data_IF_389871144372
#
_entry.id   IF_389871144372
#
_cell.length_a   1.000
_cell.length_b   1.000
_cell.length_c   1.000
_cell.angle_alpha   90.00
_cell.angle_beta   90.00
_cell.angle_gamma   90.00
#
_symmetry.space_group_name_H-M   'P 1'
#
loop_
_entity.id
_entity.type
_entity.pdbx_description
1 polymer ?
#
# COMPACT_ATOMS: atom_id res chain seq x y z
N UNK A 1 0.67 12.39 -27.97
CA UNK A 1 -0.61 11.84 -27.96
C UNK A 1 -1.18 12.19 -26.68
N UNK A 2 -2.18 12.82 -26.66
CA UNK A 2 -2.53 13.09 -25.37
C UNK A 2 -2.15 12.44 -23.53
N UNK A 3 -1.45 12.89 -23.11
CA UNK A 3 -1.30 12.65 -21.79
C UNK A 3 -2.69 13.15 -21.31
N UNK A 4 -2.84 11.96 -20.21
CA UNK A 4 -4.16 12.03 -19.07
C UNK A 4 -3.83 11.92 -18.26
N UNK A 5 -2.99 12.48 -17.54
CA UNK A 5 -3.29 12.93 -15.72
C UNK A 5 -3.58 14.22 -15.80
N UNK A 6 -4.81 14.32 -15.22
CA UNK A 6 -5.51 15.35 -14.69
C UNK A 6 -6.58 14.48 -13.59
N UNK A 7 -6.14 14.55 -12.32
CA UNK A 7 -6.75 13.97 -11.28
C UNK A 7 -6.09 14.65 -10.44
N UNK A 8 -6.09 16.05 -10.00
CA UNK A 8 -5.48 17.08 -8.77
C UNK A 8 -6.58 17.39 -7.95
N UNK A 9 -6.17 16.25 -6.99
CA UNK A 9 -6.79 16.57 -5.84
C UNK A 9 -6.30 18.03 -5.22
N UNK A 10 -6.26 18.89 -5.59
CA UNK A 10 -5.72 20.16 -4.91
C UNK A 10 -6.92 21.04 -4.32
N UNK A 11 -6.27 21.37 -2.90
CA UNK A 11 -7.26 22.17 -2.32
C UNK A 11 -7.21 23.48 -2.96
N UNK A 12 -8.49 23.82 -2.93
CA UNK A 12 -8.71 25.16 -3.62
C UNK A 12 -9.13 25.67 -4.75
N UNK A 13 -10.08 25.42 -4.99
CA UNK A 13 -11.33 27.08 -5.66
C UNK A 13 -11.94 26.97 -6.45
N UNK A 14 -13.02 27.60 -5.23
CA UNK A 14 -14.74 27.55 -6.08
C UNK A 14 -15.12 27.77 -6.87
N UNK A 15 -15.68 27.54 -7.92
CA UNK A 15 -16.17 27.52 -8.99
C UNK A 15 -17.63 26.35 -9.52
N UNK A 16 -19.05 26.89 -9.70
CA UNK A 16 -19.83 26.27 -9.61
C UNK A 16 -19.61 24.84 -10.27
N UNK A 17 -18.64 24.04 -10.89
CA UNK A 17 -18.22 23.35 -11.74
C UNK A 17 -17.85 21.91 -10.10
N UNK A 18 -17.16 22.69 -9.46
CA UNK A 18 -16.54 21.39 -8.24
C UNK A 18 -18.00 21.15 -7.42
N UNK A 19 -19.03 21.52 -7.63
CA UNK A 19 -20.20 20.88 -6.78
C UNK A 19 -20.62 19.42 -7.46
N UNK A 20 -20.82 19.36 -8.76
CA UNK A 20 -21.26 18.28 -9.42
C UNK A 20 -20.25 16.98 -9.59
N UNK A 21 -18.85 17.34 -9.82
CA UNK A 21 -17.72 16.70 -9.73
C UNK A 21 -17.78 15.73 -7.82
N UNK A 22 -17.60 16.65 -7.03
CA UNK A 22 -18.00 16.24 -5.71
C UNK A 22 -18.54 15.56 -5.33
N UNK A 23 -20.21 15.59 -5.87
CA UNK A 23 -21.07 14.89 -5.43
C UNK A 23 -21.32 13.21 -6.53
N UNK A 24 -20.41 13.38 -7.30
CA UNK A 24 -20.48 12.19 -8.50
C UNK A 24 -19.44 11.27 -7.45
N UNK A 25 -18.53 12.16 -6.84
CA UNK A 25 -17.05 10.93 -6.37
C UNK A 25 -18.42 10.87 -5.09
N UNK A 26 -19.37 11.39 -4.12
CA UNK A 26 -19.40 10.80 -2.91
C UNK A 26 -21.02 9.69 -3.22
N UNK A 27 -21.20 9.12 -4.47
CA UNK A 27 -22.02 7.92 -5.13
C UNK A 27 -21.07 6.43 -5.26
N UNK A 28 -19.88 6.90 -5.40
CA UNK A 28 -18.99 6.13 -5.80
C UNK A 28 -18.57 5.26 -4.15
N UNK A 29 -18.58 6.10 -3.50
CA UNK A 29 -18.15 5.63 -1.92
C UNK A 29 -18.58 3.93 -1.69
N UNK A 30 -18.38 3.28 -1.20
CA UNK A 30 -18.86 1.84 -1.21
C UNK A 30 -19.49 2.37 0.55
N UNK A 31 -20.82 1.69 0.44
CA UNK A 31 -21.19 2.47 2.04
C UNK A 31 -21.12 1.92 3.36
N UNK A 32 -20.15 0.33 2.92
CA UNK A 32 -19.43 -0.09 4.04
C UNK A 32 -18.35 0.11 4.80
N UNK A 33 -17.51 1.30 3.86
CA UNK A 33 -16.15 1.93 4.22
C UNK A 33 -16.88 3.61 3.90
N UNK A 34 -17.76 4.04 4.12
CA UNK A 34 -18.12 5.29 3.93
C UNK A 34 -18.42 5.97 5.55
N UNK A 35 -18.23 5.50 6.55
CA UNK A 35 -18.30 5.92 7.78
C UNK A 35 -16.92 5.98 8.31
N UNK A 36 -16.19 5.20 7.87
CA UNK A 36 -14.59 5.45 8.39
C UNK A 36 -14.06 6.06 7.45
N UNK A 37 -13.95 6.20 6.42
CA UNK A 37 -14.10 7.53 5.34
C UNK A 37 -13.95 8.48 5.66
N UNK A 38 -15.35 9.03 6.56
CA UNK A 38 -15.65 10.40 6.63
C UNK A 38 -15.65 10.29 7.95
N UNK A 39 -14.64 9.61 9.18
CA UNK A 39 -13.58 9.74 10.22
C UNK A 39 -12.56 10.06 9.59
N UNK A 40 -11.94 9.28 8.73
CA UNK A 40 -10.77 9.76 8.61
C UNK A 40 -10.37 10.90 7.67
N UNK A 41 -11.42 11.44 7.17
CA UNK A 41 -11.29 12.66 6.50
C UNK A 41 -11.09 14.09 7.42
N UNK A 42 -12.27 14.00 8.39
CA UNK A 42 -12.76 15.32 9.21
C UNK A 42 -12.06 14.81 10.73
N UNK A 43 -11.42 14.30 11.10
CA UNK A 43 -10.95 13.25 12.41
C UNK A 43 -8.93 13.00 12.13
N UNK A 44 -8.99 12.54 10.66
CA UNK A 44 -7.40 12.05 10.88
C UNK A 44 -6.24 13.16 11.26
N UNK A 45 -6.15 12.95 12.60
CA UNK A 45 -4.55 13.67 12.58
C UNK A 45 -3.27 13.92 11.09
N UNK A 46 -3.40 15.03 10.55
CA UNK A 46 -2.64 14.81 9.20
C UNK A 46 -1.27 15.54 9.99
N UNK A 47 -0.25 14.76 9.78
CA UNK A 47 0.95 15.38 9.97
C UNK A 47 2.03 15.37 9.06
N UNK A 48 2.13 16.55 8.37
CA UNK A 48 2.55 16.94 7.21
C UNK A 48 4.39 17.15 8.02
N UNK A 49 3.96 17.54 8.78
CA UNK A 49 5.52 17.93 9.34
C UNK A 49 6.60 15.79 9.10
N UNK A 50 6.02 14.97 8.92
CA UNK A 50 6.24 13.81 8.85
C UNK A 50 6.90 13.61 7.65
N UNK A 51 5.90 14.28 6.22
CA UNK A 51 6.62 13.95 4.85
C UNK A 51 8.02 14.91 5.09
N UNK A 52 8.20 16.31 5.37
CA UNK A 52 9.52 16.99 5.52
C UNK A 52 10.48 16.13 6.32
N UNK A 53 10.18 15.63 7.27
CA UNK A 53 11.41 15.19 8.28
C UNK A 53 11.75 13.58 7.22
N UNK A 54 10.82 12.91 6.69
CA UNK A 54 11.28 11.69 5.86
C UNK A 54 12.27 12.29 4.83
N UNK A 55 11.51 12.97 3.65
CA UNK A 55 12.41 13.92 2.82
C UNK A 55 13.60 14.53 3.00
N UNK A 56 13.58 14.92 4.20
CA UNK A 56 15.08 15.27 4.93
C UNK A 56 16.20 13.98 4.69
N UNK A 57 15.67 13.09 5.67
CA UNK A 57 16.50 11.64 5.99
C UNK A 57 16.57 11.36 4.38
N UNK A 58 15.63 11.19 3.68
CA UNK A 58 15.82 10.52 2.46
C UNK A 58 17.17 11.18 1.50
N UNK A 59 17.47 12.14 1.38
CA UNK A 59 18.26 13.35 1.08
C UNK A 59 19.26 13.23 2.15
N UNK A 60 19.13 12.73 2.93
CA UNK A 60 20.79 13.26 3.87
C UNK A 60 21.09 11.74 3.60
N UNK A 61 20.45 10.18 3.70
CA UNK A 61 20.82 9.33 3.25
C UNK A 61 21.29 8.95 2.08
N UNK A 62 20.81 9.31 1.57
CA UNK A 62 21.30 9.71 -0.34
C UNK A 62 20.33 8.66 -1.22
N UNK A 63 19.16 8.57 -1.15
CA UNK A 63 18.29 7.89 -1.24
C UNK A 63 18.41 8.17 -3.06
N UNK A 64 18.11 7.07 -4.10
CA UNK A 64 17.82 7.68 -4.82
C UNK A 64 16.48 7.13 -5.92
N UNK A 65 15.39 8.20 -5.12
CA UNK A 65 14.11 7.81 -5.64
C UNK A 65 13.70 8.69 -6.92
N UNK A 66 13.16 8.31 -7.71
CA UNK A 66 12.59 9.40 -9.16
C UNK A 66 11.36 9.57 -8.99
N UNK A 67 10.40 9.28 -8.05
CA UNK A 67 8.95 9.12 -7.69
C UNK A 67 9.18 9.85 -6.09
N UNK A 68 7.98 10.40 -6.04
CA UNK A 68 7.50 10.96 -4.48
C UNK A 68 6.01 10.33 -4.34
N UNK A 69 5.63 10.07 -4.87
CA UNK A 69 4.40 9.01 -4.88
C UNK A 69 3.78 8.66 -3.37
N UNK A 70 4.59 7.64 -3.03
CA UNK A 70 4.60 7.16 -1.63
C UNK A 70 4.24 8.57 -0.77
N UNK A 71 4.88 9.77 -1.16
CA UNK A 71 5.24 10.80 0.24
C UNK A 71 3.81 10.73 0.31
N UNK A 72 2.43 10.94 -0.55
CA UNK A 72 1.25 11.31 -0.55
C UNK A 72 0.42 10.85 1.05
N UNK A 73 0.57 9.27 0.97
CA UNK A 73 -0.03 8.42 1.85
C UNK A 73 0.58 8.68 3.06
N UNK A 74 1.84 8.94 3.50
CA UNK A 74 2.79 9.28 4.89
C UNK A 74 1.95 10.39 5.73
N UNK A 75 1.04 11.36 5.49
CA UNK A 75 0.05 11.94 6.60
C UNK A 75 -1.01 11.25 7.19
N UNK A 76 -1.38 10.00 6.39
CA UNK A 76 -2.20 9.38 6.54
C UNK A 76 -2.01 8.17 7.66
N UNK A 77 -0.62 7.42 6.83
CA UNK A 77 -0.35 6.34 7.14
C UNK A 77 0.19 6.32 8.19
N UNK A 78 1.42 6.95 8.57
CA UNK A 78 2.09 7.48 9.71
C UNK A 78 1.51 7.03 11.10
N UNK A 79 0.55 8.17 11.50
CA UNK A 79 -0.50 7.63 12.79
C UNK A 79 -0.90 6.04 12.95
N UNK A 80 -1.19 5.83 11.83
CA UNK A 80 -1.90 4.31 12.10
C UNK A 80 -0.58 3.16 12.32
N UNK A 81 0.21 3.25 11.71
CA UNK A 81 1.10 2.48 11.87
C UNK A 81 2.04 2.65 13.05
N UNK A 82 2.23 3.65 13.49
CA UNK A 82 2.36 4.07 15.01
C UNK A 82 1.76 3.30 16.19
N UNK A 83 0.22 3.38 15.86
CA UNK A 83 -0.43 3.05 16.83
C UNK A 83 -0.69 1.33 16.50
N UNK A 84 0.03 0.88 15.16
CA UNK A 84 -0.43 -0.68 15.44
C UNK A 84 1.13 -1.23 15.84
N UNK A 85 2.28 -0.35 15.41
CA UNK A 85 3.77 -0.88 16.07
C UNK A 85 3.50 -0.82 17.91
N UNK A 86 2.61 0.15 18.05
CA UNK A 86 2.73 0.68 20.04
C UNK A 86 1.96 -0.23 20.73
N UNK A 87 1.06 -1.13 20.02
CA UNK A 87 0.22 -2.36 20.29
C UNK A 87 0.90 -3.78 20.90
N UNK A 88 2.05 -3.75 19.97
CA UNK A 88 2.94 -4.94 20.51
C UNK A 88 4.27 -4.52 21.17
N UNK A 89 4.63 -5.11 21.71
CA UNK A 89 5.89 -5.20 22.30
C UNK A 89 6.74 -4.75 22.13
N UNK A 90 7.52 -3.75 23.06
CA UNK A 90 9.05 -2.87 22.32
C UNK A 90 10.07 -4.03 22.20
N UNK A 91 10.43 -3.65 21.09
CA UNK A 91 11.57 -4.54 20.12
C UNK A 91 11.37 -5.80 19.55
N UNK A 92 9.91 -5.92 19.43
CA UNK A 92 9.10 -7.47 18.52
C UNK A 92 9.37 -6.91 17.39
N UNK A 93 9.91 -8.38 16.54
CA UNK A 93 10.10 -8.19 14.68
C UNK A 93 8.70 -8.04 14.38
N UNK A 94 8.28 -7.16 13.55
CA UNK A 94 6.97 -6.98 12.83
C UNK A 94 7.36 -7.52 11.81
N UNK A 95 6.67 -8.78 10.84
CA UNK A 95 7.30 -9.56 9.44
C UNK A 95 5.72 -8.49 9.24
N UNK A 96 7.02 -7.78 7.80
CA UNK A 96 6.67 -6.84 7.07
C UNK A 96 6.14 -7.53 5.44
N UNK A 97 5.61 -7.63 5.01
CA UNK A 97 5.69 -7.93 3.26
C UNK A 97 4.73 -6.60 2.37
N UNK A 98 5.84 -6.72 1.38
CA UNK A 98 5.69 -5.14 0.31
C UNK A 98 5.27 -5.98 -0.98
N UNK A 99 4.23 -5.82 -1.75
CA UNK A 99 3.93 -6.25 -3.02
C UNK A 99 3.67 -4.97 -3.76
N UNK A 100 4.98 -4.52 -4.80
CA UNK A 100 4.88 -3.29 -5.36
C UNK A 100 5.67 -2.37 -5.33
N UNK A 101 6.98 -3.06 -4.73
CA UNK A 101 8.22 -1.69 -3.98
C UNK A 101 8.82 -1.22 -5.09
N UNK A 102 8.61 -1.06 -6.40
CA UNK A 102 9.36 0.07 -7.48
C UNK A 102 10.89 -0.10 -6.97
N UNK A 103 11.12 1.42 -6.93
CA UNK A 103 12.41 1.81 -5.90
C UNK A 103 12.73 1.35 -4.50
N UNK A 104 11.91 1.29 -3.81
CA UNK A 104 12.06 0.81 -2.57
C UNK A 104 11.64 1.94 -1.67
N UNK A 105 10.66 3.14 -1.94
CA UNK A 105 10.30 4.18 -1.15
C UNK A 105 9.30 4.33 0.32
N UNK A 106 8.57 3.56 0.34
CA UNK A 106 7.56 2.84 1.28
C UNK A 106 8.40 2.21 2.15
N UNK A 107 8.85 1.40 1.58
CA UNK A 107 10.25 -0.13 2.48
C UNK A 107 11.10 1.63 3.40
N UNK A 108 11.34 2.11 2.64
CA UNK A 108 12.26 3.24 3.26
C UNK A 108 11.71 4.32 4.23
N UNK A 109 10.61 4.47 4.70
CA UNK A 109 9.97 4.72 5.25
C UNK A 109 9.54 4.02 5.98
N UNK A 110 8.62 3.40 5.98
CA UNK A 110 8.57 2.10 7.24
C UNK A 110 9.44 1.87 7.37
N UNK A 111 11.49 1.40 7.45
CA UNK A 111 12.10 1.63 7.97
C UNK A 111 12.64 3.02 9.26
N UNK A 112 12.72 3.74 8.89
CA UNK A 112 12.94 5.08 8.95
C UNK A 112 11.66 5.89 10.12
N UNK A 113 10.33 4.98 9.79
CA UNK A 113 9.18 4.83 10.98
C UNK A 113 9.55 4.00 12.03
N UNK A 114 9.64 2.89 11.67
CA UNK A 114 9.99 1.54 12.61
C UNK A 114 11.16 1.19 12.68
N UNK A 115 12.76 1.68 13.67
CA UNK A 115 13.50 1.68 13.03
C UNK A 115 14.06 0.07 13.39
N UNK A 116 15.12 -0.58 13.18
CA UNK A 116 15.27 -1.88 13.67
C UNK A 116 13.81 -2.57 14.50
N UNK A 117 12.94 -2.45 14.07
CA UNK A 117 11.79 -3.45 13.79
C UNK A 117 11.84 -4.57 12.78
N UNK A 118 11.61 -3.92 11.20
CA UNK A 118 11.15 -4.80 10.16
C UNK A 118 11.98 -6.45 9.70
N UNK A 119 11.55 -7.23 9.25
CA UNK A 119 11.94 -8.40 8.92
C UNK A 119 11.05 -7.96 7.92
N UNK A 120 11.58 -8.05 7.04
CA UNK A 120 10.96 -7.45 5.34
C UNK A 120 10.91 -8.60 3.90
N UNK A 121 10.07 -8.61 3.63
CA UNK A 121 9.73 -9.54 2.38
C UNK A 121 9.11 -8.77 1.48
N UNK A 122 9.96 -8.74 -0.21
CA UNK A 122 9.43 -7.79 -0.88
C UNK A 122 9.14 -8.76 -2.23
N UNK A 123 8.00 -8.36 -2.97
CA UNK A 123 7.59 -9.44 -4.22
C UNK A 123 7.48 -8.02 -5.37
N UNK A 124 8.21 -7.66 -5.95
CA UNK A 124 8.00 -7.25 -7.17
C UNK A 124 8.58 -7.67 -8.88
N UNK A 125 8.00 -7.72 -9.96
CA UNK A 125 8.49 -8.16 -11.23
C UNK A 125 9.56 -7.36 -11.33
N UNK A 126 9.54 -6.14 -11.44
CA UNK A 126 10.64 -5.47 -11.92
C UNK A 126 11.18 -5.94 -13.45
N UNK A 127 12.00 -4.98 -14.14
CA UNK A 127 12.48 -5.95 -15.37
C UNK A 127 13.07 -7.18 -15.84
N UNK A 128 12.17 -7.63 -16.52
CA UNK A 128 12.28 -8.92 -16.79
C UNK A 128 12.28 -9.41 -18.26
N UNK A 129 12.87 -10.38 -18.73
CA UNK A 129 12.93 -10.55 -20.28
C UNK A 129 11.75 -11.43 -20.94
N UNK A 130 11.55 -12.76 -20.04
CA UNK A 130 10.13 -13.42 -19.86
C UNK A 130 8.94 -13.05 -19.24
N UNK A 131 8.91 -12.33 -18.01
CA UNK A 131 8.04 -12.10 -17.18
C UNK A 131 6.91 -10.71 -17.18
N UNK A 132 7.86 -9.60 -17.23
CA UNK A 132 7.89 -8.14 -17.40
C UNK A 132 9.06 -7.45 -17.98
N UNK A 133 8.76 -7.43 -19.56
CA UNK A 133 9.41 -7.00 -20.69
C UNK A 133 9.75 -5.31 -20.36
N UNK A 134 8.68 -4.68 -19.80
CA UNK A 134 8.63 -3.36 -19.73
C UNK A 134 10.51 -2.31 -19.78
N UNK A 135 10.91 -1.91 -20.63
CA UNK A 135 11.92 -1.37 -20.66
C UNK A 135 12.29 -0.34 -19.33
N UNK A 136 11.41 0.30 -19.33
CA UNK A 136 11.02 1.77 -17.98
C UNK A 136 11.48 1.08 -16.61
N UNK A 137 11.13 -0.06 -16.63
CA UNK A 137 11.89 -0.85 -15.04
C UNK A 137 12.96 -1.60 -15.01
N UNK A 138 14.37 -1.17 -16.46
CA UNK A 138 15.58 -1.72 -16.18
C UNK A 138 16.24 -1.07 -15.29
N UNK A 139 16.06 0.56 -14.77
CA UNK A 139 16.72 1.25 -14.26
C UNK A 139 16.27 0.59 -12.55
N UNK A 140 15.16 0.47 -12.45
CA UNK A 140 14.33 0.44 -11.45
C UNK A 140 14.72 -0.79 -10.15
N UNK A 141 15.21 -1.77 -10.65
CA UNK A 141 16.08 -2.87 -9.47
C UNK A 141 17.01 -2.17 -9.47
N UNK A 142 17.89 -2.11 -9.58
CA UNK A 142 19.74 -1.45 -9.34
C UNK A 142 19.41 -0.55 -8.79
N UNK A 143 18.12 0.59 -8.79
CA UNK A 143 18.37 1.68 -7.94
C UNK A 143 17.32 0.53 -6.70
N UNK A 144 16.54 0.38 -6.42
CA UNK A 144 16.06 -0.19 -5.46
C UNK A 144 16.98 -1.23 -4.58
N UNK A 145 17.81 -2.04 -5.27
CA UNK A 145 18.98 -2.91 -4.50
C UNK A 145 19.61 -1.40 -3.54
N UNK A 146 20.18 -0.45 -4.41
CA UNK A 146 21.31 0.54 -3.59
C UNK A 146 20.42 1.45 -2.36
N UNK A 147 18.53 1.55 -2.51
CA UNK A 147 18.56 1.81 -1.61
C UNK A 147 17.82 1.14 -0.47
N UNK A 148 17.56 -0.18 -0.62
CA UNK A 148 17.51 -1.46 0.89
C UNK A 148 18.89 -1.26 1.30
N UNK A 149 20.15 -0.87 0.64
CA UNK A 149 21.63 -1.52 0.78
C UNK A 149 21.34 -0.26 2.47
N UNK A 150 20.85 0.64 2.49
CA UNK A 150 20.84 2.05 2.96
C UNK A 150 19.85 1.75 4.15
N UNK A 151 18.96 0.86 4.34
CA UNK A 151 18.25 0.52 5.60
C UNK A 151 18.28 -0.58 6.34
N UNK A 152 17.58 -0.18 7.87
CA UNK A 152 18.53 -1.06 8.83
C UNK A 152 17.37 -2.00 9.37
N UNK A 153 17.02 -2.87 8.36
CA UNK A 153 15.88 -4.04 8.43
C UNK A 153 16.65 -5.22 9.04
N UNK A 154 15.99 -5.80 10.13
CA UNK A 154 16.48 -7.09 10.35
C UNK A 154 17.07 -8.21 9.38
N UNK A 155 16.00 -8.60 8.31
CA UNK A 155 16.04 -9.28 7.40
C UNK A 155 15.24 -8.47 5.72
N UNK A 156 15.88 -9.08 5.10
CA UNK A 156 15.48 -8.30 3.88
C UNK A 156 15.43 -9.73 2.71
N UNK A 157 14.06 -10.02 2.35
CA UNK A 157 13.77 -11.04 1.46
C UNK A 157 13.21 -10.74 0.25
N UNK A 158 13.68 -11.16 -1.08
CA UNK A 158 13.82 -10.42 -2.24
C UNK A 158 12.88 -11.27 -3.19
N UNK A 159 11.47 -11.52 -3.62
CA UNK A 159 11.11 -12.13 -4.61
C UNK A 159 11.02 -11.25 -6.03
N UNK A 160 11.84 -11.79 -6.75
CA UNK A 160 11.44 -10.82 -8.12
C UNK A 160 10.81 -11.93 -8.76
N UNK A 161 9.16 -11.32 -9.59
CA UNK A 161 8.34 -11.82 -9.58
C UNK A 161 6.49 -11.64 -9.39
N UNK A 162 5.91 -11.86 -10.36
CA UNK A 162 4.33 -11.68 -9.71
C UNK A 162 3.98 -11.42 -8.91
N UNK A 163 3.43 -11.44 -8.02
CA UNK A 163 2.47 -11.67 -6.56
C UNK A 163 1.30 -13.07 -6.74
N UNK A 164 0.84 -12.86 -8.15
CA UNK A 164 -0.17 -14.55 -8.68
C UNK A 164 1.07 -15.37 -8.27
N UNK A 165 2.08 -15.35 -8.57
CA UNK A 165 3.56 -16.58 -8.76
C UNK A 165 3.78 -16.75 -7.26
N UNK A 166 3.92 -15.98 -6.90
CA UNK A 166 4.96 -16.00 -5.52
C UNK A 166 3.86 -16.30 -4.07
N UNK A 167 2.80 -15.10 -4.36
CA UNK A 167 1.80 -16.05 -3.17
C UNK A 167 1.77 -17.06 -2.82
N UNK A 168 1.13 -17.88 -3.89
CA UNK A 168 0.91 -18.96 -3.26
C UNK A 168 1.80 -20.19 -2.82
N UNK A 169 3.41 -20.05 -2.62
CA UNK A 169 3.85 -20.39 -2.58
C UNK A 169 4.39 -20.26 -1.25
N UNK A 170 4.52 -19.09 -0.81
CA UNK A 170 4.70 -18.87 0.15
C UNK A 170 3.22 -19.21 1.11
N UNK A 171 2.09 -19.81 1.02
CA UNK A 171 1.15 -20.07 1.36
C UNK A 171 1.19 -21.79 1.53
N UNK A 172 1.89 -22.03 0.62
CA UNK A 172 2.23 -23.33 1.08
C UNK A 172 3.17 -23.80 1.91
N UNK A 173 4.39 -22.76 1.89
CA UNK A 173 5.23 -22.69 3.40
C UNK A 173 4.64 -22.83 4.85
N UNK A 174 3.72 -22.28 4.61
CA UNK A 174 3.05 -21.49 5.99
C UNK A 174 3.78 -20.55 6.15
N UNK A 175 3.95 -19.72 5.35
CA UNK A 175 4.43 -18.01 6.19
C UNK A 175 3.40 -17.40 6.75
N UNK A 176 3.68 -16.50 7.41
CA UNK A 176 2.61 -15.40 7.90
C UNK A 176 3.55 -14.14 7.93
N UNK A 177 2.42 -13.09 8.37
CA UNK A 177 2.94 -11.53 8.16
C UNK A 177 2.07 -11.02 9.39
N UNK A 178 2.48 -10.14 9.75
CA UNK A 178 2.06 -8.71 11.06
C UNK A 178 1.75 -7.81 9.78
N UNK A 179 2.10 -7.24 8.98
CA UNK A 179 1.87 -6.00 7.96
C UNK A 179 1.82 -6.31 6.71
N UNK A 180 1.01 -6.13 6.20
CA UNK A 180 0.79 -6.65 4.68
C UNK A 180 0.85 -5.08 4.24
N UNK A 181 1.66 -4.63 2.86
CA UNK A 181 1.26 -3.46 2.16
C UNK A 181 1.06 -4.05 0.51
N UNK A 182 -0.05 -3.54 -0.09
CA UNK A 182 -0.47 -4.07 -1.54
C UNK A 182 -0.03 -2.73 -2.21
N UNK A 183 0.75 -2.46 -3.01
CA UNK A 183 1.00 -1.81 -3.89
C UNK A 183 1.24 -2.02 -5.64
N UNK A 184 0.67 -3.41 -5.91
CA UNK A 184 1.00 -4.23 -6.98
C UNK A 184 0.02 -3.97 -8.20
N UNK A 185 0.04 -3.67 -9.27
CA UNK A 185 -1.07 -3.97 -10.74
C UNK A 185 -2.32 -2.89 -10.35
N UNK A 186 -2.91 -2.25 -10.69
CA UNK A 186 -3.94 -1.43 -10.93
C UNK A 186 -5.28 -2.43 -11.77
N UNK A 187 -5.36 -3.30 -11.95
CA UNK A 187 -5.84 -4.26 -12.59
C UNK A 187 -6.90 -4.81 -10.70
N UNK A 188 -8.34 -5.07 -11.45
CA UNK A 188 -9.26 -6.04 -10.49
C UNK A 188 -9.24 -7.82 -10.07
N UNK A 189 -8.43 -7.87 -11.23
CA UNK A 189 -8.37 -9.38 -10.67
C UNK A 189 -7.04 -9.48 -10.26
N UNK A 190 -6.05 -9.16 -10.37
CA UNK A 190 -4.50 -8.69 -10.18
C UNK A 190 -4.78 -9.12 -8.30
N UNK A 191 -5.51 -7.55 -8.27
CA UNK A 191 -5.56 -6.64 -6.97
C UNK A 191 -6.24 -7.85 -6.00
N UNK A 192 -7.36 -8.48 -6.90
CA UNK A 192 -8.36 -9.53 -6.22
C UNK A 192 -7.38 -10.56 -5.68
N UNK A 193 -6.79 -11.57 -6.46
CA UNK A 193 -6.08 -12.55 -6.45
C UNK A 193 -5.32 -12.16 -5.25
N UNK A 194 -4.37 -11.23 -5.11
CA UNK A 194 -3.66 -10.93 -3.92
C UNK A 194 -3.84 -10.58 -3.06
N UNK A 195 -5.27 -10.04 -2.73
CA UNK A 195 -5.99 -9.93 -1.50
C UNK A 195 -6.41 -10.76 -0.39
N UNK A 196 -6.46 -12.38 -1.75
CA UNK A 196 -7.37 -13.70 -1.19
C UNK A 196 -6.31 -14.13 -0.49
N UNK A 197 -4.74 -14.11 -1.25
CA UNK A 197 -3.68 -14.75 -0.44
C UNK A 197 -3.11 -14.07 0.44
N UNK A 198 -3.04 -12.74 0.20
CA UNK A 198 -2.84 -11.82 1.72
C UNK A 198 -3.65 -12.21 2.54
N UNK A 199 -4.95 -12.01 2.71
CA UNK A 199 -6.08 -12.48 3.90
C UNK A 199 -5.60 -13.77 4.58
N UNK A 200 -5.12 -15.29 3.70
CA UNK A 200 -4.76 -16.11 4.69
C UNK A 200 -3.68 -16.34 4.99
N UNK A 201 -2.27 -15.27 4.67
CA UNK A 201 -0.93 -15.15 5.32
C UNK A 201 -0.85 -14.01 6.04
N UNK A 202 -2.28 -13.38 6.73
CA UNK A 202 -2.01 -12.11 7.64
C UNK A 202 -2.15 -12.82 9.01
N UNK A 203 -1.50 -12.37 9.72
CA UNK A 203 -2.04 -13.29 11.05
C UNK A 203 -3.23 -12.48 11.67
N UNK A 204 -3.91 -12.91 12.43
CA UNK A 204 -4.65 -12.40 13.35
C UNK A 204 -4.65 -11.32 14.17
N UNK A 205 -4.93 -10.10 13.76
CA UNK A 205 -4.06 -8.43 14.84
C UNK A 205 -3.09 -8.45 13.81
N UNK A 206 -2.71 -8.24 12.72
CA UNK A 206 -2.21 -7.75 11.46
C UNK A 206 -3.39 -7.12 10.57
N UNK A 207 -2.37 -5.92 10.28
CA UNK A 207 -2.54 -5.18 9.17
C UNK A 207 -2.52 -5.45 7.93
N UNK A 208 -3.56 -4.99 6.76
CA UNK A 208 -3.15 -4.82 5.29
C UNK A 208 -3.70 -3.52 5.13
N UNK A 209 -2.64 -2.50 4.23
CA UNK A 209 -2.49 -1.58 3.49
C UNK A 209 -2.49 -1.59 2.61
N UNK A 210 -3.78 -1.08 1.56
CA UNK A 210 -4.20 -1.69 0.25
C UNK A 210 -4.11 0.21 -0.43
N UNK A 211 -2.64 -0.02 -1.61
CA UNK A 211 -2.83 1.37 -2.21
C UNK A 211 -3.91 1.75 -3.04
N UNK A 212 -4.40 2.99 -3.86
CA UNK A 212 -4.45 3.37 -4.84
C UNK A 212 -5.83 2.86 -4.66
N UNK A 213 -6.66 2.73 -3.83
CA UNK A 213 -8.29 2.63 -3.62
C UNK A 213 -9.18 3.38 -4.45
N UNK A 214 -9.28 4.66 -5.06
CA UNK A 214 -9.74 5.11 -5.71
C UNK A 214 -9.58 5.36 -7.58
N UNK A 215 -8.46 3.99 -7.97
CA UNK A 215 -8.28 3.78 -8.89
C UNK A 215 -9.43 2.81 -9.48
N UNK A 216 -11.01 3.44 -10.03
CA UNK A 216 -11.89 2.85 -10.37
C UNK A 216 -11.78 2.11 -11.45
N UNK A 217 -10.72 2.30 -12.70
CA UNK A 217 -10.29 2.16 -14.11
C UNK A 217 -8.87 1.94 -14.13
N UNK A 218 -8.72 0.44 -14.58
CA UNK A 218 -7.43 0.28 -14.86
C UNK A 218 -6.96 0.86 -16.16
N UNK A 219 -4.99 1.00 -16.06
CA UNK A 219 -4.59 1.24 -17.13
C UNK A 219 -4.96 0.98 -18.31
N UNK A 220 -4.88 -0.36 -18.50
CA UNK A 220 -5.55 -1.36 -19.21
C UNK A 220 -7.31 -1.44 -19.91
N UNK A 221 -7.79 -0.53 -19.44
CA UNK A 221 -8.78 -0.47 -19.80
C UNK A 221 -9.96 -1.65 -18.75
N UNK A 222 -10.85 -1.27 -18.20
CA UNK A 222 -11.76 -1.91 -17.19
C UNK A 222 -11.89 -2.00 -15.88
N UNK A 223 -12.43 -3.00 -14.47
CA UNK A 223 -12.37 -2.75 -13.13
C UNK A 223 -10.96 -2.36 -12.87
N UNK A 224 -10.63 -1.81 -12.02
CA UNK A 224 -9.12 -1.24 -11.03
C UNK A 224 -9.66 -1.75 -9.72
N UNK A 225 -8.68 -1.20 -9.04
CA UNK A 225 -8.05 -1.11 -7.53
C UNK A 225 -9.28 -1.18 -6.92
N UNK A 226 -10.29 0.24 -6.84
CA UNK A 226 -11.57 0.19 -6.05
C UNK A 226 -12.79 -1.42 -6.00
N UNK A 227 -12.72 -1.58 -7.17
CA UNK A 227 -13.36 -3.24 -7.26
C UNK A 227 -13.21 -4.08 -6.77
N UNK A 228 -11.44 -4.19 -6.89
CA UNK A 228 -11.18 -5.47 -5.83
C UNK A 228 -11.43 -5.67 -4.70
N UNK A 229 -11.42 -4.10 -3.86
CA UNK A 229 -11.41 -3.96 -2.32
C UNK A 229 -12.54 -4.08 -2.24
N UNK A 230 -13.78 -3.73 -2.73
CA UNK A 230 -15.21 -3.74 -2.53
C UNK A 230 -15.61 -4.97 -2.38
N UNK A 231 -15.29 -6.13 -3.76
CA UNK A 231 -15.69 -7.06 -3.03
C UNK A 231 -14.91 -7.77 -2.51
N UNK A 232 -13.49 -8.06 -1.97
CA UNK A 232 -13.13 -8.74 -1.13
C UNK A 232 -13.67 -8.03 0.20
N UNK A 233 -13.64 -6.56 0.54
CA UNK A 233 -14.94 -6.75 1.88
C UNK A 233 -15.90 -6.98 1.76
N UNK A 234 -16.80 -7.19 0.64
CA UNK A 234 -17.89 -7.75 0.57
C UNK A 234 -18.16 -9.42 1.19
N UNK A 235 -17.40 -9.60 0.52
CA UNK A 235 -17.25 -11.05 0.97
C UNK A 235 -16.75 -11.69 2.17
N UNK A 236 -15.53 -10.77 2.54
CA UNK A 236 -14.47 -11.11 3.90
C UNK A 236 -14.82 -10.36 4.77
N UNK A 237 -14.87 -8.97 4.80
CA UNK A 237 -15.02 -7.77 5.37
C UNK A 237 -15.86 -8.40 7.08
N UNK A 238 -16.35 -9.71 7.30
CA UNK A 238 -16.53 -9.71 8.76
C UNK A 238 -15.17 -10.30 9.59
N UNK A 239 -14.13 -10.63 9.01
CA UNK A 239 -12.94 -10.90 9.46
C UNK A 239 -11.82 -9.63 9.53
N UNK A 240 -12.68 -8.59 8.99
CA UNK A 240 -11.43 -7.54 9.34
C UNK A 240 -12.25 -6.26 9.61
N UNK A 241 -11.63 -5.38 10.62
CA UNK A 241 -12.10 -4.37 10.95
C UNK A 241 -11.54 -2.82 9.83
N UNK A 242 -12.23 -2.16 9.58
CA UNK A 242 -11.82 -0.96 8.77
C UNK A 242 -11.20 -0.08 9.24
N UNK A 243 -10.01 0.22 9.24
CA UNK A 243 -9.12 0.91 10.61
C UNK A 243 -8.63 2.26 9.97
N UNK A 244 -8.59 2.46 8.78
CA UNK A 244 -8.74 3.48 7.38
C UNK A 244 -9.36 3.90 6.18
N UNK A 245 -9.91 4.87 5.92
CA UNK A 245 -10.38 4.60 3.98
C UNK A 245 -9.88 6.23 3.63
N UNK A 246 -9.19 6.49 2.52
CA UNK A 246 -8.70 7.68 1.71
C UNK A 246 -8.06 7.35 1.37
N UNK A 247 -7.15 7.66 0.45
CA UNK A 247 -6.73 7.27 -0.72
C UNK A 247 -6.29 5.40 -0.64
N UNK A 248 -6.22 5.18 0.29
CA UNK A 248 -5.66 3.83 0.88
C UNK A 248 -6.97 2.90 1.54
N UNK A 249 -7.09 1.84 1.90
CA UNK A 249 -7.94 1.36 2.65
C UNK A 249 -6.76 0.34 3.67
N UNK A 250 -6.96 0.48 5.05
CA UNK A 250 -6.31 -0.01 5.97
C UNK A 250 -7.12 -0.90 6.57
N UNK A 251 -7.05 -2.95 6.52
CA UNK A 251 -7.65 -3.42 6.83
C UNK A 251 -7.09 -3.94 8.33
N UNK A 252 -7.40 -4.73 9.45
CA UNK A 252 -6.69 -5.23 10.77
C UNK A 252 -7.65 -6.78 11.11
N UNK A 253 -6.93 -7.61 10.63
CA UNK A 253 -7.51 -9.18 10.75
C UNK A 253 -8.27 -9.09 12.00
N UNK A 254 -9.61 -9.58 12.57
CA UNK A 254 -9.91 -9.50 13.44
C UNK A 254 -10.11 -11.47 14.18
N UNK A 255 -10.22 -12.18 13.20
CA UNK A 255 -10.34 -13.42 12.88
C UNK A 255 -9.95 -14.19 11.89
N UNK A 256 -9.69 -15.71 12.21
CA UNK A 256 -9.13 -16.30 11.00
C UNK A 256 -10.29 -16.30 10.20
N UNK A 257 -9.86 -16.80 8.88
CA UNK A 257 -11.14 -17.16 7.64
C UNK A 257 -10.74 -18.79 7.16
N UNK A 258 -12.38 -19.36 8.26
CA UNK A 258 -12.46 -20.57 7.53
C UNK A 258 -11.75 -21.61 6.76
N UNK A 259 -11.55 -22.02 6.07
CA UNK A 259 -11.17 -23.11 4.96
C UNK A 259 -12.05 -23.83 4.78
#
# INVERSE_FOLDING_TARGET
MADGTDVNFDAETVTHRGGLAKLRSLTKVNPRLATTLAKTMLGGQRDHAVVDAFNAHAEQAGFEFTSTWASNNIPFVAPLLRDFAAKRPAGETIRYMEIGAYEGRNLAFMDWLLPERLAVTVIDPWFDEALNPEEKYHAVEPRFRRNMAKCGFRSLDTHKGFSTYVLPQMLERGEQFDLIYVDGSHTALAVLIDLCFCASLLSVGGMMVLDDYWHDISEIGGPGVKQAVDQFHAAFGRYFEIAAVYRQVALVKTAEIPR
#
